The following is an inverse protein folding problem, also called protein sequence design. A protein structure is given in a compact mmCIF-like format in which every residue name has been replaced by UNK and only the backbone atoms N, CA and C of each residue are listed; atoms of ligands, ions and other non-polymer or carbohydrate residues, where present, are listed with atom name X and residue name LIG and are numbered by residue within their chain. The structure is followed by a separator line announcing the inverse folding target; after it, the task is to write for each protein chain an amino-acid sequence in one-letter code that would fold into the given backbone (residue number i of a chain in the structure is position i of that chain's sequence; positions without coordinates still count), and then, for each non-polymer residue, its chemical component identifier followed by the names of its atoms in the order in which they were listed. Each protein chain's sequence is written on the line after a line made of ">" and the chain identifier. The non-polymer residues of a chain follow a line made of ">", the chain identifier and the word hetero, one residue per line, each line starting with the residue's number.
data_IF_177726201963
#
_entry.id   IF_177726201963
#
_cell.length_a   1.000
_cell.length_b   1.000
_cell.length_c   1.000
_cell.angle_alpha   90.00
_cell.angle_beta   90.00
_cell.angle_gamma   90.00
#
_symmetry.space_group_name_H-M   'P 1'
#
loop_
_entity.id
_entity.type
_entity.pdbx_description
1 polymer ?
#
# COMPACT_ATOMS: atom_id res chain seq x y z
N UNK A 1 6.57 -32.38 -58.10
CA UNK A 1 6.83 -31.47 -57.49
C UNK A 1 8.33 -31.25 -57.46
N UNK A 2 9.37 -30.13 -58.39
CA UNK A 2 10.78 -30.01 -58.47
C UNK A 2 10.97 -29.10 -57.47
N UNK A 3 11.54 -29.41 -55.93
CA UNK A 3 12.38 -28.61 -54.95
C UNK A 3 13.06 -28.08 -55.82
N UNK A 4 13.29 -27.04 -55.57
CA UNK A 4 14.34 -25.75 -56.17
C UNK A 4 14.71 -25.59 -55.32
N UNK A 5 16.26 -26.34 -55.07
CA UNK A 5 17.14 -26.09 -53.90
C UNK A 5 17.69 -24.84 -54.82
N UNK A 6 17.78 -24.26 -53.26
CA UNK A 6 18.59 -22.75 -52.98
C UNK A 6 20.06 -22.50 -53.60
N UNK A 7 20.33 -21.59 -54.35
CA UNK A 7 21.74 -21.07 -54.57
C UNK A 7 22.85 -20.81 -52.99
N UNK A 8 23.87 -21.25 -53.32
CA UNK A 8 24.66 -21.01 -51.74
C UNK A 8 24.76 -19.38 -51.69
N UNK A 9 24.69 -18.67 -52.93
CA UNK A 9 24.31 -17.14 -52.91
C UNK A 9 23.36 -16.59 -51.74
N UNK A 10 21.90 -17.21 -52.22
CA UNK A 10 20.83 -17.14 -51.37
C UNK A 10 20.78 -17.62 -49.85
N UNK A 11 21.34 -18.66 -50.01
CA UNK A 11 21.68 -19.12 -48.19
C UNK A 11 22.70 -18.37 -47.61
N UNK A 12 24.08 -18.09 -48.34
CA UNK A 12 24.75 -16.97 -47.49
C UNK A 12 24.30 -15.20 -47.38
N UNK A 13 23.44 -15.09 -47.88
CA UNK A 13 22.22 -13.48 -47.86
C UNK A 13 21.31 -14.29 -46.46
N UNK A 14 20.28 -15.02 -46.75
CA UNK A 14 19.63 -15.38 -45.80
C UNK A 14 20.10 -15.59 -44.05
N UNK A 15 21.96 -16.00 -44.59
CA UNK A 15 22.74 -16.21 -43.03
C UNK A 15 23.04 -14.81 -42.56
N UNK A 16 23.18 -13.80 -43.44
CA UNK A 16 23.51 -12.36 -43.11
C UNK A 16 22.26 -11.90 -42.53
N UNK A 17 21.37 -12.01 -42.81
CA UNK A 17 19.97 -11.29 -42.78
C UNK A 17 19.74 -12.15 -41.24
N UNK A 18 20.02 -13.35 -40.71
CA UNK A 18 19.75 -14.39 -39.74
C UNK A 18 20.62 -13.45 -37.96
N UNK A 19 22.10 -13.82 -38.66
CA UNK A 19 22.94 -12.98 -37.95
C UNK A 19 22.14 -11.27 -37.41
N UNK A 20 21.71 -10.40 -38.40
CA UNK A 20 21.22 -9.45 -37.65
C UNK A 20 19.81 -9.34 -36.98
N UNK A 21 19.10 -10.26 -37.36
CA UNK A 21 18.06 -10.68 -36.63
C UNK A 21 18.45 -10.92 -35.49
N UNK A 22 19.41 -11.95 -34.96
CA UNK A 22 20.28 -13.02 -33.81
C UNK A 22 20.71 -11.30 -33.02
N UNK A 23 21.43 -10.48 -33.83
CA UNK A 23 22.14 -9.66 -33.18
C UNK A 23 21.34 -8.07 -32.37
N UNK A 24 20.05 -8.21 -33.29
CA UNK A 24 19.02 -6.94 -32.69
C UNK A 24 18.00 -7.87 -31.22
N UNK A 25 17.96 -8.76 -31.77
CA UNK A 25 17.51 -10.11 -30.44
C UNK A 25 18.05 -9.96 -29.03
N UNK A 26 19.62 -10.20 -29.42
CA UNK A 26 20.35 -10.20 -28.30
C UNK A 26 20.53 -8.72 -27.28
N UNK A 27 20.10 -7.55 -28.24
CA UNK A 27 20.02 -6.50 -27.71
C UNK A 27 18.74 -6.21 -27.04
N UNK A 28 17.42 -6.73 -27.30
CA UNK A 28 16.27 -6.68 -26.97
C UNK A 28 15.83 -7.00 -25.44
N UNK A 29 17.43 -8.40 -25.86
CA UNK A 29 16.81 -9.33 -24.44
C UNK A 29 17.99 -8.70 -23.21
N UNK A 30 19.42 -7.83 -23.73
CA UNK A 30 19.79 -7.35 -22.74
C UNK A 30 18.96 -6.17 -22.35
N UNK A 31 18.39 -5.18 -22.73
CA UNK A 31 17.45 -4.72 -22.05
C UNK A 31 16.51 -5.00 -21.42
N UNK A 32 15.49 -6.23 -21.85
CA UNK A 32 14.92 -6.20 -20.73
C UNK A 32 14.93 -7.24 -19.18
N UNK A 33 16.64 -7.40 -19.24
CA UNK A 33 17.30 -8.27 -18.09
C UNK A 33 17.13 -6.65 -17.38
N UNK A 34 17.65 -6.14 -18.14
CA UNK A 34 17.83 -4.68 -16.94
C UNK A 34 16.86 -3.94 -16.60
N UNK A 35 15.39 -3.77 -17.29
CA UNK A 35 14.11 -3.63 -17.02
C UNK A 35 13.72 -4.40 -16.05
N UNK A 36 13.92 -5.92 -16.03
CA UNK A 36 13.27 -6.98 -14.89
C UNK A 36 14.17 -6.61 -13.55
N UNK A 37 15.59 -6.34 -13.62
CA UNK A 37 16.38 -5.49 -12.54
C UNK A 37 16.03 -4.48 -11.93
N UNK A 38 15.41 -3.51 -12.76
CA UNK A 38 15.02 -1.96 -12.24
C UNK A 38 14.14 -2.43 -11.07
N UNK A 39 13.11 -3.25 -11.83
CA UNK A 39 11.66 -3.70 -11.52
C UNK A 39 11.38 -4.49 -10.42
N UNK A 40 12.53 -5.51 -9.80
CA UNK A 40 12.83 -5.98 -8.61
C UNK A 40 12.91 -5.03 -8.07
N UNK A 41 14.02 -3.80 -7.96
CA UNK A 41 14.41 -3.20 -6.93
C UNK A 41 13.09 -2.51 -6.94
N UNK A 42 12.56 -1.67 -7.34
CA UNK A 42 11.53 -1.72 -7.34
C UNK A 42 9.83 -2.02 -6.39
N UNK A 43 9.92 -2.89 -6.91
CA UNK A 43 8.90 -3.99 -5.92
C UNK A 43 9.59 -4.37 -4.45
N UNK A 44 10.59 -4.33 -4.49
CA UNK A 44 11.31 -4.50 -3.04
C UNK A 44 11.25 -2.95 -2.12
N UNK A 45 11.24 -2.17 -2.98
CA UNK A 45 10.90 -0.47 -2.63
C UNK A 45 9.33 -0.81 -1.79
N UNK A 46 8.23 -0.34 -2.72
CA UNK A 46 7.13 -0.62 -2.40
C UNK A 46 6.84 -1.96 -1.34
N UNK A 47 7.54 -2.91 -1.54
CA UNK A 47 7.11 -3.98 0.06
C UNK A 47 7.65 -3.28 1.01
N UNK A 48 8.31 -2.94 1.21
CA UNK A 48 8.98 -1.96 2.18
C UNK A 48 8.25 -0.82 2.54
N UNK A 49 7.24 -0.14 2.13
CA UNK A 49 6.22 0.79 2.30
C UNK A 49 4.70 0.17 2.47
N UNK A 50 5.14 -0.29 2.02
CA UNK A 50 3.36 -1.39 2.40
C UNK A 50 3.76 -2.04 3.91
N UNK A 51 5.01 -2.87 4.14
CA UNK A 51 4.81 -2.99 5.52
C UNK A 51 5.05 -1.94 6.46
N UNK A 52 5.95 -0.51 6.02
CA UNK A 52 5.90 0.49 7.00
C UNK A 52 4.13 0.96 7.02
N UNK A 53 3.24 1.04 6.04
CA UNK A 53 1.99 1.50 6.04
C UNK A 53 1.17 -0.08 7.02
N UNK A 54 1.72 -0.54 7.00
CA UNK A 54 0.82 -2.02 7.97
C UNK A 54 0.83 -1.53 9.21
N UNK A 55 2.35 -1.48 9.77
CA UNK A 55 2.93 -1.08 10.86
C UNK A 55 1.94 0.51 11.30
N UNK A 56 1.90 1.40 10.66
CA UNK A 56 1.16 2.42 11.20
C UNK A 56 -0.34 2.11 11.37
N UNK A 57 -0.83 1.07 10.77
CA UNK A 57 -2.56 0.65 10.98
C UNK A 57 -2.60 -0.07 12.44
N UNK A 58 -1.36 -0.62 12.49
CA UNK A 58 -1.73 -1.58 14.09
C UNK A 58 -1.32 -0.22 15.11
N UNK A 59 -0.34 0.72 14.81
CA UNK A 59 -0.52 1.80 15.69
C UNK A 59 -1.78 2.67 16.08
N UNK A 60 -2.52 2.86 14.93
CA UNK A 60 -3.52 3.47 14.95
C UNK A 60 -4.84 2.92 15.36
N UNK A 61 -4.21 1.07 15.77
CA UNK A 61 -5.89 0.20 16.09
C UNK A 61 -5.67 0.42 17.61
N UNK A 62 -4.18 0.66 18.19
CA UNK A 62 -3.81 0.85 19.43
C UNK A 62 -4.06 2.06 19.50
N UNK A 63 -4.09 3.17 19.22
CA UNK A 63 -4.52 3.96 19.67
C UNK A 63 -6.04 4.20 19.77
N UNK A 64 -6.86 3.71 18.88
CA UNK A 64 -8.19 3.59 19.13
C UNK A 64 -8.34 3.00 20.28
N UNK A 65 -8.70 1.68 20.50
CA UNK A 65 -8.49 0.95 21.41
C UNK A 65 -7.74 1.46 22.96
N UNK A 66 -7.19 2.45 23.53
CA UNK A 66 -6.57 3.65 24.30
C UNK A 66 -7.94 4.20 24.60
N UNK A 67 -8.40 4.90 23.17
CA UNK A 67 -9.59 5.96 23.26
C UNK A 67 -10.53 5.48 23.92
N UNK A 68 -10.85 4.26 23.51
CA UNK A 68 -12.31 3.53 23.73
C UNK A 68 -12.06 3.60 25.09
N UNK A 69 -11.18 2.37 25.50
CA UNK A 69 -10.71 2.26 27.44
C UNK A 69 -10.76 3.98 28.03
N UNK A 70 -10.52 5.34 27.26
CA UNK A 70 -10.77 6.12 28.21
C UNK A 70 -11.61 6.98 27.98
N UNK A 71 -12.50 6.49 27.09
CA UNK A 71 -14.14 7.12 26.64
C UNK A 71 -15.14 6.15 27.92
N UNK A 72 -14.44 5.01 28.25
CA UNK A 72 -15.32 4.26 28.94
C UNK A 72 -15.38 4.61 30.22
N UNK A 73 -14.13 4.89 30.67
CA UNK A 73 -13.52 5.75 32.45
C UNK A 73 -14.06 6.91 32.29
N UNK A 74 -14.34 7.72 31.51
CA UNK A 74 -14.64 8.59 31.58
C UNK A 74 -16.35 8.60 32.16
N UNK A 75 -16.73 7.66 30.79
CA UNK A 75 -18.57 7.43 31.06
C UNK A 75 -19.14 6.88 32.50
N UNK A 76 -17.43 5.74 33.25
CA UNK A 76 -18.15 5.71 34.43
C UNK A 76 -18.13 6.84 35.79
N UNK A 77 -17.24 7.38 35.11
CA UNK A 77 -17.34 8.71 35.93
C UNK A 77 -18.44 9.69 36.17
N UNK A 78 -19.06 9.78 35.19
CA UNK A 78 -19.83 10.69 35.07
C UNK A 78 -20.91 10.50 35.45
N UNK A 79 -21.31 9.14 35.33
CA UNK A 79 -22.68 8.03 36.36
C UNK A 79 -22.61 7.96 37.10
N UNK A 80 -21.28 8.15 37.81
CA UNK A 80 -20.70 8.21 39.46
C UNK A 80 -21.12 9.48 39.81
N UNK A 81 -21.22 10.59 39.12
CA UNK A 81 -21.60 11.85 39.60
C UNK A 81 -23.26 12.39 39.73
N UNK A 82 -23.14 11.68 38.62
CA UNK A 82 -24.46 11.60 38.45
C UNK A 82 -25.70 11.18 39.61
N UNK A 83 -25.10 10.35 40.06
CA UNK A 83 -25.63 9.32 41.00
C UNK A 83 -25.71 9.76 42.50
N UNK A 84 -24.53 10.52 42.36
CA UNK A 84 -24.00 11.60 43.74
C UNK A 84 -25.06 12.54 44.04
N UNK A 85 -26.18 12.78 43.38
CA UNK A 85 -27.01 14.01 43.60
C UNK A 85 -26.58 15.54 43.23
N UNK A 86 -25.09 15.54 42.68
CA UNK A 86 -24.72 16.92 41.82
C UNK A 86 -25.86 16.80 40.58
N UNK A 87 -26.60 17.21 40.35
CA UNK A 87 -27.48 18.22 39.33
C UNK A 87 -26.49 19.42 38.81
N UNK A 88 -25.81 19.60 40.04
CA UNK A 88 -24.85 21.34 40.00
C UNK A 88 -23.78 21.00 38.47
N UNK A 89 -23.28 21.95 37.98
CA UNK A 89 -22.37 22.21 37.25
C UNK A 89 -21.40 21.14 37.06
N UNK A 90 -20.98 20.33 35.95
CA UNK A 90 -19.49 19.67 35.89
C UNK A 90 -18.22 20.71 36.84
N UNK A 91 -18.16 19.27 37.56
CA UNK A 91 -17.03 20.13 38.14
C UNK A 91 -15.33 19.96 37.69
N UNK A 92 -15.22 21.20 37.46
CA UNK A 92 -13.82 21.78 36.40
C UNK A 92 -12.82 20.68 36.14
N UNK A 93 -12.82 19.48 37.29
CA UNK A 93 -11.33 18.37 36.96
C UNK A 93 -12.53 17.47 35.53
N UNK A 94 -13.89 17.66 35.69
CA UNK A 94 -14.74 16.56 34.58
C UNK A 94 -15.00 17.14 32.97
N UNK A 95 -14.62 18.29 33.42
CA UNK A 95 -14.82 19.24 32.46
C UNK A 95 -13.66 19.19 31.47
N UNK A 96 -12.70 19.79 32.02
CA UNK A 96 -11.39 19.24 31.74
C UNK A 96 -10.94 17.81 30.99
N UNK A 97 -11.55 16.60 31.36
CA UNK A 97 -11.14 15.65 31.01
C UNK A 97 -12.19 15.66 29.48
N UNK A 98 -13.08 15.95 29.73
CA UNK A 98 -14.07 16.43 28.50
C UNK A 98 -13.32 16.74 27.07
N UNK A 99 -12.97 18.21 27.57
CA UNK A 99 -11.97 18.78 26.16
C UNK A 99 -10.89 18.07 26.44
N UNK A 100 -10.19 17.13 26.54
CA UNK A 100 -9.08 16.67 26.18
C UNK A 100 -9.73 15.31 25.82
N UNK A 101 -10.33 14.45 25.93
CA UNK A 101 -11.27 13.62 25.05
C UNK A 101 -11.69 13.72 24.06
N UNK A 102 -12.66 14.72 23.96
CA UNK A 102 -12.77 15.60 22.75
C UNK A 102 -12.00 15.57 21.79
N UNK A 103 -10.55 16.96 22.32
CA UNK A 103 -9.45 16.58 21.33
C UNK A 103 -8.92 15.88 20.90
N UNK A 104 -8.90 14.60 21.70
CA UNK A 104 -8.33 13.23 21.53
C UNK A 104 -9.30 12.28 20.24
N UNK A 105 -10.24 12.68 20.26
CA UNK A 105 -11.24 12.03 19.55
C UNK A 105 -10.95 12.53 17.93
N UNK A 106 -11.32 14.04 18.08
CA UNK A 106 -11.18 14.86 16.47
C UNK A 106 -9.30 14.61 16.17
N UNK A 107 -8.64 14.11 17.10
CA UNK A 107 -7.29 13.72 16.11
C UNK A 107 -7.24 12.09 15.74
N UNK A 108 -7.76 11.27 16.39
CA UNK A 108 -8.32 10.18 15.75
C UNK A 108 -9.08 9.94 14.76
N UNK A 109 -10.38 10.54 14.56
CA UNK A 109 -11.15 10.70 13.60
C UNK A 109 -10.20 11.41 12.22
N UNK A 110 -9.53 11.90 12.44
CA UNK A 110 -9.03 12.73 11.45
C UNK A 110 -7.69 11.65 10.49
N UNK A 111 -7.06 11.20 12.04
CA UNK A 111 -5.93 10.27 11.55
C UNK A 111 -6.58 9.22 10.52
N UNK A 112 -7.54 8.72 11.06
CA UNK A 112 -8.63 7.73 10.60
C UNK A 112 -8.91 8.01 9.11
N UNK A 113 -9.26 9.28 8.94
CA UNK A 113 -10.18 9.45 7.39
C UNK A 113 -8.83 9.66 6.64
N UNK A 114 -7.83 10.17 7.50
CA UNK A 114 -6.12 10.00 6.44
C UNK A 114 -6.08 8.82 5.73
N UNK A 115 -5.66 8.09 7.01
CA UNK A 115 -5.73 6.56 6.83
C UNK A 115 -6.18 5.68 5.32
N UNK A 116 -7.73 6.00 5.68
CA UNK A 116 -9.09 5.60 4.46
C UNK A 116 -8.63 5.81 3.46
N UNK A 117 -8.36 7.41 3.19
CA UNK A 117 -7.81 7.93 2.18
C UNK A 117 -7.18 6.84 1.38
N UNK A 118 -5.95 7.34 1.68
CA UNK A 118 -4.78 6.62 1.49
C UNK A 118 -4.59 4.78 0.84
N UNK A 119 -5.62 4.28 2.19
CA UNK A 119 -5.12 2.80 1.95
C UNK A 119 -6.01 2.17 1.09
N UNK A 120 -7.44 2.78 1.07
CA UNK A 120 -7.84 1.89 -0.26
C UNK A 120 -7.25 2.24 -1.99
N UNK A 121 -7.02 3.40 -2.01
CA UNK A 121 -5.66 3.77 -2.98
C UNK A 121 -4.86 3.20 -3.61
N UNK A 122 -4.12 2.85 -2.42
CA UNK A 122 -2.88 1.74 -2.36
C UNK A 122 -3.16 0.06 -2.32
N UNK A 123 -4.18 -0.27 -1.61
CA UNK A 123 -4.29 -1.80 -2.27
C UNK A 123 -5.17 -1.98 -3.53
N UNK A 124 -5.69 -0.97 -3.89
CA UNK A 124 -6.37 -1.35 -4.96
C UNK A 124 -5.26 -1.55 -6.46
N UNK A 125 -4.09 -0.07 -6.17
CA UNK A 125 -2.56 -0.70 -6.93
C UNK A 125 -2.18 -1.64 -7.18
N UNK A 126 -1.57 -2.06 -5.54
CA UNK A 126 -1.19 -3.32 -5.49
C UNK A 126 -2.08 -4.57 -6.69
N UNK A 127 -2.92 -4.60 -5.98
CA UNK A 127 -4.15 -5.02 -6.26
C UNK A 127 -4.21 -5.48 -8.26
N UNK A 128 -3.88 -4.72 -8.88
CA UNK A 128 -4.25 -4.00 -10.48
C UNK A 128 -2.65 -4.78 -10.60
N UNK A 129 -1.32 -4.88 -10.20
CA UNK A 129 -0.38 -4.88 -10.26
C UNK A 129 0.30 -6.57 -9.88
N UNK A 130 -0.89 -7.35 -9.28
CA UNK A 130 -0.60 -8.46 -9.08
C UNK A 130 -1.65 -9.22 -9.80
N UNK A 131 -2.47 -8.94 -10.56
CA UNK A 131 -3.34 -9.00 -11.52
C UNK A 131 -2.85 -9.10 -12.99
N UNK A 132 -1.89 -7.80 -13.23
CA UNK A 132 -0.77 -7.90 -14.21
C UNK A 132 0.24 -8.60 -14.45
N UNK A 133 0.80 -9.07 -13.46
CA UNK A 133 2.20 -9.85 -13.25
C UNK A 133 1.71 -11.31 -13.27
N UNK A 134 0.35 -12.27 -12.56
CA UNK A 134 -0.33 -13.31 -12.96
C UNK A 134 -0.49 -13.40 -14.21
N UNK A 135 -1.17 -12.78 -15.19
CA UNK A 135 -0.98 -12.35 -16.54
C UNK A 135 0.07 -12.73 -17.43
N UNK A 136 1.02 -12.24 -17.46
CA UNK A 136 2.41 -12.33 -17.79
C UNK A 136 3.10 -13.50 -17.68
N UNK A 137 2.90 -14.45 -16.72
CA UNK A 137 3.19 -15.43 -16.77
C UNK A 137 2.27 -16.77 -17.68
#
# INVERSE_FOLDING_TARGET
>A
MAVKTKSVAESHADHRHWHSDVTCWQDDIQNWQAEHVTAIEELQAALKRITEHGKSLEAHAQSVAELEAGLSQHEKSLAESLKGGTESAVDETLDKQHLKQAELHQRQQDAHERIKKHHHTVMAQVAILKAALEKAV
#
